data_IF_651537768944
#
_entry.id   IF_651537768944
#
_cell.length_a   1.000
_cell.length_b   1.000
_cell.length_c   1.000
_cell.angle_alpha   90.00
_cell.angle_beta   90.00
_cell.angle_gamma   90.00
#
_symmetry.space_group_name_H-M   'P 1'
#
loop_
_entity.id
_entity.type
_entity.pdbx_description
1 polymer ?
#
# COMPACT_ATOMS: atom_id res chain seq x y z
N UNK A 1 -8.18 -5.17 -3.75
CA UNK A 1 -8.13 -6.31 -3.33
C UNK A 1 -6.74 -6.36 -2.47
N UNK A 2 -5.67 -6.48 -2.95
CA UNK A 2 -4.66 -6.46 -2.04
C UNK A 2 -4.35 -4.74 -0.69
N UNK A 3 -4.56 -4.55 -1.32
CA UNK A 3 -4.19 -2.71 -0.06
C UNK A 3 -5.39 -2.94 0.93
N UNK A 4 -6.50 -3.49 0.30
CA UNK A 4 -7.59 -3.96 1.45
C UNK A 4 -7.50 -4.38 2.88
N UNK A 5 -5.87 -5.86 2.31
CA UNK A 5 -5.85 -7.16 3.08
C UNK A 5 -4.43 -6.23 4.24
N UNK A 6 -3.91 -5.27 3.21
CA UNK A 6 -2.60 -4.71 4.15
C UNK A 6 -3.74 -3.72 5.26
N UNK A 7 -4.48 -3.01 4.52
CA UNK A 7 -5.46 -2.02 5.92
C UNK A 7 -6.01 -2.63 6.88
N UNK A 8 -6.48 -4.15 6.45
CA UNK A 8 -6.86 -4.68 7.82
C UNK A 8 -6.28 -5.41 8.53
N UNK A 9 -4.62 -5.59 7.98
CA UNK A 9 -3.22 -6.27 8.84
C UNK A 9 -3.10 -5.32 9.75
N UNK A 10 -2.56 -3.94 9.65
CA UNK A 10 -2.06 -2.85 10.55
C UNK A 10 -3.12 -2.75 11.52
N UNK A 11 -4.61 -2.67 11.09
CA UNK A 11 -5.70 -2.47 12.18
C UNK A 11 -5.81 -3.46 13.08
N UNK A 12 -5.22 -4.99 12.57
CA UNK A 12 -4.72 -5.99 14.14
C UNK A 12 -4.08 -6.10 14.44
N UNK A 13 -2.86 -5.15 14.01
CA UNK A 13 -1.45 -4.79 14.85
C UNK A 13 -1.71 -3.93 15.68
N UNK A 14 -2.40 -2.75 15.09
CA UNK A 14 -2.73 -1.52 15.87
C UNK A 14 -3.72 -2.18 17.42
N UNK A 15 -4.61 -3.05 16.76
CA UNK A 15 -5.12 -3.45 18.35
C UNK A 15 -4.39 -4.51 18.75
N UNK A 16 -3.69 -5.44 18.87
CA UNK A 16 -3.34 -5.94 19.75
C UNK A 16 -2.28 -5.14 20.29
N UNK A 17 -1.34 -4.19 20.13
CA UNK A 17 -1.13 -3.20 21.02
C UNK A 17 -1.98 -2.45 22.04
N UNK A 18 -3.03 -2.36 21.93
CA UNK A 18 -3.94 -2.07 23.14
C UNK A 18 -4.66 -2.74 23.66
N UNK A 19 -4.79 -4.27 23.17
CA UNK A 19 -5.50 -5.11 23.72
C UNK A 19 -4.20 -6.30 24.43
N UNK A 20 -3.79 -6.22 24.91
CA UNK A 20 -2.50 -7.17 26.15
C UNK A 20 -3.66 -8.07 27.19
N UNK A 21 -5.01 -7.92 27.28
CA UNK A 21 -5.78 -8.86 27.91
C UNK A 21 -7.66 -8.38 27.42
N UNK A 22 -7.33 -9.71 26.38
CA UNK A 22 -8.20 -10.50 26.18
C UNK A 22 -8.75 -11.44 24.66
N UNK A 23 -8.61 -13.02 24.84
CA UNK A 23 -8.85 -13.90 24.29
C UNK A 23 -8.82 -13.62 22.68
N UNK A 24 -8.25 -15.07 22.61
CA UNK A 24 -7.63 -15.99 21.13
C UNK A 24 -9.22 -15.45 20.20
N UNK A 25 -8.88 -15.53 18.61
CA UNK A 25 -9.82 -16.44 17.78
C UNK A 25 -8.96 -16.13 16.41
N UNK A 26 -8.49 -17.66 15.98
CA UNK A 26 -7.52 -18.00 14.71
C UNK A 26 -9.31 -18.12 13.79
N UNK A 27 -9.50 -17.16 12.87
CA UNK A 27 -9.97 -17.29 11.21
C UNK A 27 -8.49 -17.60 10.23
N UNK A 28 -8.80 -18.60 9.54
CA UNK A 28 -8.06 -19.14 8.71
C UNK A 28 -8.60 -18.42 7.34
N UNK A 29 -7.89 -17.68 6.62
CA UNK A 29 -8.38 -17.40 4.83
C UNK A 29 -7.95 -18.33 4.08
N UNK A 30 -8.96 -18.87 2.97
CA UNK A 30 -8.95 -19.72 2.23
C UNK A 30 -8.23 -19.13 1.18
N UNK A 31 -7.01 -19.82 0.45
CA UNK A 31 -6.37 -19.10 -0.74
C UNK A 31 -7.17 -19.46 -1.81
N UNK A 32 -7.86 -18.20 -2.61
CA UNK A 32 -8.70 -18.57 -3.53
C UNK A 32 -7.59 -18.62 -4.67
N UNK A 33 -7.80 -20.26 -5.58
CA UNK A 33 -7.07 -20.38 -6.51
C UNK A 33 -8.08 -19.77 -7.65
N UNK A 34 -6.51 -19.00 -8.45
CA UNK A 34 -6.95 -18.41 -9.17
C UNK A 34 -6.63 -19.22 -10.75
N UNK A 35 -7.80 -20.19 -11.71
CA UNK A 35 -6.99 -20.98 -12.80
C UNK A 35 -7.47 -19.87 -14.29
N UNK A 36 -6.46 -19.76 -14.70
CA UNK A 36 -6.05 -19.23 -15.90
C UNK A 36 -4.36 -19.49 -16.33
N UNK A 37 -3.72 -18.98 -17.33
CA UNK A 37 -2.35 -18.76 -17.56
C UNK A 37 -1.92 -17.72 -17.13
N UNK A 38 -1.18 -17.71 -15.35
CA UNK A 38 -0.86 -17.43 -14.55
C UNK A 38 0.22 -16.00 -14.72
N UNK A 39 0.78 -15.73 -15.65
CA UNK A 39 1.35 -15.20 -16.29
C UNK A 39 0.60 -13.80 -17.04
N UNK A 40 -0.48 -14.21 -17.22
CA UNK A 40 -0.83 -12.81 -17.60
C UNK A 40 -1.91 -12.06 -16.78
N UNK A 41 -2.30 -12.48 -15.67
CA UNK A 41 -2.82 -12.05 -15.04
C UNK A 41 -2.08 -10.91 -13.90
N UNK A 42 -0.63 -11.55 -13.96
CA UNK A 42 0.34 -10.79 -13.14
C UNK A 42 0.96 -9.30 -13.65
N UNK A 43 0.86 -9.29 -14.93
CA UNK A 43 1.32 -8.13 -15.83
C UNK A 43 -0.03 -7.15 -16.50
N UNK A 44 -0.05 -5.85 -15.98
CA UNK A 44 -0.56 -5.19 -16.45
C UNK A 44 0.15 -3.93 -17.25
N UNK A 45 -0.75 -3.49 -18.03
CA UNK A 45 0.09 -2.40 -18.58
C UNK A 45 -0.68 -1.17 -18.27
N UNK A 46 0.33 -0.06 -17.79
CA UNK A 46 0.07 1.31 -17.55
C UNK A 46 -1.10 2.07 -18.46
N UNK A 47 -1.64 2.92 -17.85
CA UNK A 47 -2.11 3.88 -19.11
C UNK A 47 -1.77 4.69 -19.44
N UNK A 48 -1.68 5.14 -20.70
CA UNK A 48 -1.18 5.94 -22.01
C UNK A 48 -1.08 7.45 -21.26
N UNK A 49 0.02 8.07 -21.41
CA UNK A 49 0.04 9.28 -21.09
C UNK A 49 1.19 9.49 -20.54
N UNK A 50 1.45 10.61 -19.24
CA UNK A 50 2.17 11.20 -18.57
C UNK A 50 2.23 10.00 -17.80
N UNK A 51 3.84 9.94 -17.06
CA UNK A 51 3.37 9.47 -15.61
C UNK A 51 4.38 9.65 -14.09
N UNK A 52 3.98 9.83 -13.17
CA UNK A 52 4.85 9.75 -12.15
C UNK A 52 4.97 8.44 -11.09
N UNK A 53 6.26 7.84 -11.51
CA UNK A 53 6.61 6.97 -10.58
C UNK A 53 7.14 7.82 -8.95
N UNK A 54 6.70 6.82 -7.71
CA UNK A 54 6.72 6.97 -6.50
C UNK A 54 7.16 5.40 -5.83
N UNK A 55 8.72 6.27 -5.68
CA UNK A 55 9.44 4.75 -4.86
C UNK A 55 8.76 4.66 -3.27
N UNK A 56 9.64 3.95 -2.45
CA UNK A 56 9.01 3.75 -0.94
C UNK A 56 8.87 5.06 -0.45
N UNK A 57 7.33 4.29 0.17
CA UNK A 57 7.10 5.82 1.34
C UNK A 57 7.83 5.42 2.77
N UNK A 58 7.40 4.20 3.48
CA UNK A 58 7.76 3.48 4.36
C UNK A 58 7.25 4.57 5.55
N UNK A 59 5.71 4.53 5.89
CA UNK A 59 5.07 5.18 6.34
C UNK A 59 5.00 7.04 6.47
N UNK A 60 5.87 7.75 5.85
CA UNK A 60 6.04 9.49 5.71
C UNK A 60 5.09 9.67 5.23
N UNK A 61 4.10 9.92 6.05
CA UNK A 61 2.45 10.23 5.67
C UNK A 61 2.62 11.99 4.93
N UNK A 62 3.64 12.72 6.02
CA UNK A 62 4.35 14.09 5.47
C UNK A 62 4.57 14.43 4.05
N UNK A 63 6.17 13.24 4.15
CA UNK A 63 6.53 13.18 2.61
C UNK A 63 6.17 12.72 1.35
N UNK A 64 4.55 11.83 1.61
CA UNK A 64 3.75 11.60 0.48
C UNK A 64 2.83 13.09 0.44
N UNK A 65 2.73 13.45 0.94
CA UNK A 65 1.52 14.75 0.41
C UNK A 65 2.53 16.12 0.03
N UNK A 66 3.53 15.98 0.54
CA UNK A 66 4.49 16.75 0.37
C UNK A 66 5.22 17.08 -1.22
N UNK A 67 4.96 15.63 -1.57
CA UNK A 67 5.32 15.11 -3.25
C UNK A 67 3.99 15.40 -4.22
N UNK A 68 3.28 15.10 -3.39
CA UNK A 68 1.54 15.19 -4.32
C UNK A 68 1.22 16.31 -4.63
N UNK A 69 1.42 17.20 -3.59
CA UNK A 69 1.65 18.75 -4.07
C UNK A 69 1.83 19.25 -5.07
N UNK A 70 3.71 18.58 -5.12
CA UNK A 70 4.18 19.36 -5.72
C UNK A 70 4.05 18.69 -7.15
N UNK A 71 3.76 17.57 -7.16
CA UNK A 71 3.27 17.01 -8.45
C UNK A 71 2.28 17.80 -8.57
N UNK A 72 1.02 17.84 -8.32
CA UNK A 72 0.10 18.94 -8.24
C UNK A 72 0.06 20.08 -8.80
N UNK A 73 0.79 21.02 -8.55
CA UNK A 73 1.29 22.23 -9.07
C UNK A 73 2.02 22.55 -10.27
N UNK A 74 2.87 21.23 -10.44
CA UNK A 74 4.03 21.22 -11.52
C UNK A 74 2.47 21.15 -13.24
N UNK A 75 1.47 21.31 -13.00
CA UNK A 75 0.64 20.80 -14.37
C UNK A 75 0.37 22.05 -14.78
N UNK A 76 0.69 22.03 -16.01
CA UNK A 76 -0.11 23.07 -16.98
C UNK A 76 -1.84 22.55 -17.20
N UNK A 77 -2.68 23.26 -17.42
CA UNK A 77 -4.39 23.26 -17.22
C UNK A 77 -4.55 22.06 -18.33
N UNK A 78 -4.80 20.83 -17.96
CA UNK A 78 -5.56 19.77 -19.14
C UNK A 78 -4.92 18.44 -18.63
N UNK A 79 -3.38 18.49 -18.01
CA UNK A 79 -3.23 16.96 -18.04
C UNK A 79 -2.90 16.67 -16.66
N UNK A 80 -3.40 15.82 -16.05
CA UNK A 80 -3.04 15.05 -14.39
C UNK A 80 -1.81 13.67 -14.43
N UNK A 81 -0.72 13.48 -14.75
CA UNK A 81 -0.04 12.10 -14.58
C UNK A 81 -0.69 10.95 -13.78
N UNK A 82 -0.65 10.26 -14.41
CA UNK A 82 -0.87 8.82 -13.71
C UNK A 82 0.38 8.38 -12.74
N UNK A 83 -0.23 8.46 -11.48
CA UNK A 83 0.66 7.95 -10.36
C UNK A 83 1.28 6.86 -10.23
N UNK A 84 2.09 5.75 -10.19
CA UNK A 84 2.36 4.70 -9.99
C UNK A 84 3.77 4.28 -8.71
N UNK A 85 3.10 3.74 -7.43
CA UNK A 85 3.43 3.76 -6.56
C UNK A 85 4.28 1.89 -6.75
N UNK A 86 5.67 1.85 -6.40
CA UNK A 86 6.40 1.17 -6.78
C UNK A 86 6.18 0.01 -5.61
N UNK A 87 5.09 0.62 -4.08
CA UNK A 87 5.12 -0.40 -3.04
C UNK A 87 5.88 0.49 -1.59
N UNK A 88 6.29 -0.47 -1.05
CA UNK A 88 7.10 0.09 -0.01
C UNK A 88 6.54 0.93 1.08
N UNK A 89 4.84 0.95 1.17
CA UNK A 89 4.32 2.38 1.64
C UNK A 89 4.57 1.88 3.53
N UNK A 90 4.29 0.12 3.63
CA UNK A 90 4.50 0.40 5.49
C UNK A 90 5.79 0.17 5.68
N UNK A 91 6.08 0.34 7.30
CA UNK A 91 7.31 0.52 7.82
C UNK A 91 7.67 1.37 8.15
N UNK A 92 8.67 1.62 9.48
CA UNK A 92 9.60 2.90 9.44
C UNK A 92 9.42 4.02 9.79
N UNK A 93 8.47 5.00 9.06
CA UNK A 93 8.21 6.34 9.35
C UNK A 93 6.49 6.27 10.17
N UNK A 94 6.07 7.04 10.74
CA UNK A 94 5.31 8.01 11.47
C UNK A 94 4.42 7.18 11.37
N UNK A 95 3.47 6.83 10.11
CA UNK A 95 2.13 7.13 9.72
C UNK A 95 1.63 6.07 8.62
N UNK A 96 2.29 4.79 9.22
CA UNK A 96 1.91 3.32 7.92
C UNK A 96 0.48 3.07 7.54
N UNK A 97 -0.58 3.62 8.43
CA UNK A 97 -2.10 3.62 8.46
C UNK A 97 -2.81 4.94 7.69
N UNK A 98 -2.01 5.97 7.44
CA UNK A 98 -2.22 7.13 6.43
C UNK A 98 -1.90 7.21 5.25
N UNK A 99 -0.52 6.60 5.42
CA UNK A 99 0.23 6.32 3.62
C UNK A 99 -1.28 5.17 3.04
N UNK A 100 -1.56 4.09 3.58
CA UNK A 100 -2.25 3.11 3.16
C UNK A 100 -3.23 3.70 2.34
N UNK A 101 -4.01 4.05 3.57
CA UNK A 101 -5.53 4.81 3.76
C UNK A 101 -5.53 6.06 2.19
N UNK A 102 -4.44 6.56 1.97
CA UNK A 102 -4.21 8.08 1.01
C UNK A 102 -4.27 7.31 -0.39
N UNK A 103 -2.95 6.06 -0.07
CA UNK A 103 -2.72 5.90 -1.61
C UNK A 103 -4.00 5.09 -2.26
N UNK A 104 -4.58 3.94 -1.43
CA UNK A 104 -5.75 3.40 -1.73
C UNK A 104 -7.27 4.54 -2.24
N UNK A 105 -6.85 5.32 -1.33
CA UNK A 105 -7.92 6.70 -2.11
C UNK A 105 -7.77 7.12 -3.52
N UNK A 106 -6.30 6.88 -3.99
CA UNK A 106 -6.12 7.37 -5.24
C UNK A 106 -6.31 6.39 -6.20
N UNK A 107 -5.96 5.40 -5.75
CA UNK A 107 -6.40 3.97 -6.44
C UNK A 107 -7.53 3.64 -6.82
N UNK A 108 -8.55 4.21 -5.87
CA UNK A 108 -9.78 4.15 -6.00
C UNK A 108 -10.74 5.41 -6.89
N UNK A 109 -9.74 6.10 -6.75
CA UNK A 109 -10.52 7.16 -7.86
C UNK A 109 -9.80 7.36 -9.03
N UNK A 110 -9.19 5.64 -9.82
CA UNK A 110 -7.99 5.87 -10.94
C UNK A 110 -7.43 7.07 -11.04
N UNK A 111 -7.18 7.42 -9.72
CA UNK A 111 -5.31 8.07 -10.57
C UNK A 111 -4.53 7.82 -10.11
N UNK A 112 -4.48 6.28 -9.61
CA UNK A 112 -2.84 5.63 -9.32
C UNK A 112 -3.19 3.93 -9.34
N UNK A 113 -1.48 3.84 -9.61
CA UNK A 113 -1.69 2.09 -9.35
C UNK A 113 -0.49 1.81 -8.55
N UNK A 114 -0.85 0.98 -7.78
CA UNK A 114 0.06 0.36 -6.75
C UNK A 114 0.61 -1.08 -7.17
N UNK A 115 2.21 -1.25 -7.00
CA UNK A 115 2.09 -2.84 -6.72
C UNK A 115 2.66 -2.68 -5.08
N UNK A 116 2.95 -4.62 -4.90
CA UNK A 116 2.86 -4.94 -3.59
C UNK A 116 4.11 -4.64 -3.70
N UNK A 117 4.93 -4.01 -2.23
CA UNK A 117 6.65 -4.35 -2.23
C UNK A 117 6.85 -5.26 -0.84
N UNK A 118 8.20 -5.50 -0.64
CA UNK A 118 8.51 -6.63 0.14
C UNK A 118 7.93 -6.21 1.82
N UNK A 119 7.79 -5.46 2.20
CA UNK A 119 6.87 -5.15 3.29
C UNK A 119 5.88 -5.00 3.64
N UNK A 120 4.87 -4.95 2.79
CA UNK A 120 3.51 -5.67 2.40
C UNK A 120 3.51 -6.96 2.82
N UNK A 121 4.46 -7.22 1.63
CA UNK A 121 3.94 -8.85 1.14
C UNK A 121 4.75 -9.72 2.73
N UNK A 122 5.26 -9.28 3.80
CA UNK A 122 5.87 -9.55 5.16
C UNK A 122 4.67 -9.04 5.97
N UNK A 123 4.10 -8.02 6.07
CA UNK A 123 2.58 -7.99 6.95
C UNK A 123 1.58 -9.35 6.74
N UNK A 124 1.42 -9.06 5.64
CA UNK A 124 -0.01 -9.86 4.88
C UNK A 124 0.77 -11.43 5.19
N UNK A 125 2.09 -11.87 5.43
CA UNK A 125 2.49 -13.08 5.31
C UNK A 125 2.48 -13.57 7.23
N UNK A 126 2.63 -12.40 8.17
CA UNK A 126 3.12 -12.43 9.49
C UNK A 126 4.22 -12.83 9.54
N UNK A 127 5.65 -12.43 8.75
CA UNK A 127 6.93 -12.14 8.64
C UNK A 127 7.50 -11.43 9.32
N UNK A 128 7.88 -11.39 10.58
CA UNK A 128 8.91 -10.16 11.33
C UNK A 128 10.19 -10.61 11.15
N UNK A 129 10.77 -9.48 10.50
CA UNK A 129 12.47 -9.54 10.26
C UNK A 129 12.73 -8.11 10.76
N UNK A 130 13.98 -8.57 11.63
CA UNK A 130 15.24 -7.77 12.35
C UNK A 130 15.26 -6.71 11.44
N UNK A 131 14.78 -5.28 12.21
CA UNK A 131 14.77 -3.80 11.24
C UNK A 131 13.13 -3.69 10.75
N UNK A 132 12.29 -4.67 11.11
CA UNK A 132 11.01 -4.45 10.83
C UNK A 132 10.09 -3.75 11.89
N UNK A 133 11.16 -2.08 12.12
CA UNK A 133 10.30 -2.00 13.20
C UNK A 133 8.65 -1.19 12.91
N UNK A 134 7.73 -2.27 13.04
CA UNK A 134 6.59 -2.00 12.92
C UNK A 134 6.01 -1.45 13.78
N UNK A 135 5.54 0.07 13.85
CA UNK A 135 5.65 1.42 14.79
C UNK A 135 7.10 1.57 15.65
#
# INVERSE_FOLDING_TARGET
MVLADVEQRIRHHDRSHKELQSAQAHQQVAPTIIRGPLVSALISSLPAGPLDIIGDVHGEIHALEAILDRLDQRKPRGARPHLVFLGDLVDRGPDSMAVVDRVAGLVRDGRASCILGNHELNLIRDRKRSGNHWF
#
